data_IF_095569536126
#
_entry.id   IF_095569536126
#
_cell.length_a   1.000
_cell.length_b   1.000
_cell.length_c   1.000
_cell.angle_alpha   90.00
_cell.angle_beta   90.00
_cell.angle_gamma   90.00
#
_symmetry.space_group_name_H-M   'P 1'
#
loop_
_entity.id
_entity.type
_entity.pdbx_description
1 polymer ?
#
# COMPACT_ATOMS: atom_id res chain seq x y z
N UNK A 1 -49.75 -50.54 53.52
CA UNK A 1 -49.40 -50.22 52.17
C UNK A 1 -49.21 -49.18 51.80
N UNK A 2 -48.99 -48.26 52.47
CA UNK A 2 -48.86 -46.92 52.07
C UNK A 2 -47.07 -46.46 52.05
N UNK A 3 -46.88 -47.05 52.88
CA UNK A 3 -44.82 -46.88 52.87
C UNK A 3 -43.79 -47.64 52.08
N UNK A 4 -44.43 -48.54 51.06
CA UNK A 4 -43.68 -49.05 50.05
C UNK A 4 -43.39 -48.03 48.96
N UNK A 5 -44.60 -47.10 48.47
CA UNK A 5 -44.51 -46.27 47.11
C UNK A 5 -43.57 -44.85 47.86
N UNK A 6 -43.11 -44.43 48.75
CA UNK A 6 -42.60 -43.34 49.09
C UNK A 6 -41.39 -43.68 49.37
N UNK A 7 -41.09 -45.15 49.44
CA UNK A 7 -39.30 -45.25 48.79
C UNK A 7 -39.06 -45.99 47.79
N UNK A 8 -40.21 -45.53 46.87
CA UNK A 8 -39.26 -45.72 45.31
C UNK A 8 -39.51 -44.44 44.72
N UNK A 9 -40.21 -43.52 45.07
CA UNK A 9 -39.99 -41.82 45.00
C UNK A 9 -38.94 -41.36 45.05
N UNK A 10 -39.05 -41.89 46.12
CA UNK A 10 -37.33 -41.19 47.27
C UNK A 10 -36.05 -42.03 46.32
N UNK A 11 -35.92 -43.04 45.92
CA UNK A 11 -34.67 -43.81 45.79
C UNK A 11 -34.66 -43.24 44.20
N UNK A 12 -36.15 -42.87 43.11
CA UNK A 12 -35.90 -42.30 42.34
C UNK A 12 -35.24 -41.03 42.44
N UNK A 13 -35.74 -40.00 42.82
CA UNK A 13 -35.24 -38.57 43.16
C UNK A 13 -33.74 -38.81 43.35
N UNK A 14 -33.54 -39.77 44.19
CA UNK A 14 -31.97 -39.52 44.57
C UNK A 14 -31.32 -40.10 43.62
N UNK A 15 -31.36 -40.58 42.67
CA UNK A 15 -30.82 -40.94 41.49
C UNK A 15 -31.09 -39.89 40.15
N UNK A 16 -31.87 -39.45 40.26
CA UNK A 16 -31.86 -37.92 39.01
C UNK A 16 -30.83 -37.00 39.62
N UNK A 17 -31.33 -36.60 41.24
CA UNK A 17 -30.21 -35.66 41.30
C UNK A 17 -28.67 -36.10 41.37
N UNK A 18 -28.57 -37.30 41.93
CA UNK A 18 -27.20 -37.76 41.09
C UNK A 18 -26.59 -38.08 39.70
N UNK A 19 -27.67 -38.16 38.92
CA UNK A 19 -27.21 -37.40 37.73
C UNK A 19 -27.60 -36.51 36.89
N UNK A 20 -27.78 -35.83 37.73
CA UNK A 20 -27.58 -34.16 37.41
C UNK A 20 -26.61 -33.37 37.98
N UNK A 21 -26.16 -33.77 39.42
CA UNK A 21 -24.70 -33.19 39.78
C UNK A 21 -23.34 -33.20 39.02
N UNK A 22 -23.99 -35.30 38.23
CA UNK A 22 -22.88 -35.64 37.68
C UNK A 22 -22.74 -34.60 35.76
N UNK A 23 -24.06 -34.44 35.79
CA UNK A 23 -24.08 -33.60 34.47
C UNK A 23 -23.49 -31.94 34.24
N UNK A 24 -23.93 -31.47 35.90
CA UNK A 24 -23.56 -29.92 36.34
C UNK A 24 -21.46 -30.51 36.36
N UNK A 25 -21.29 -31.51 36.88
CA UNK A 25 -19.96 -31.45 36.68
C UNK A 25 -18.96 -31.69 35.84
N UNK A 26 -19.62 -32.33 34.67
CA UNK A 26 -19.30 -32.40 33.11
C UNK A 26 -19.23 -30.97 32.45
N UNK A 27 -20.63 -30.41 32.75
CA UNK A 27 -20.91 -28.71 32.40
C UNK A 27 -19.59 -27.93 33.19
N UNK A 28 -19.37 -27.87 33.96
CA UNK A 28 -18.61 -27.04 34.81
C UNK A 28 -16.53 -27.09 34.11
N UNK A 29 -16.94 -28.98 34.32
CA UNK A 29 -15.37 -28.78 33.44
C UNK A 29 -15.48 -28.76 31.71
N UNK A 30 -16.63 -28.77 31.46
CA UNK A 30 -16.62 -27.99 29.98
C UNK A 30 -16.51 -26.58 29.69
N UNK A 31 -17.39 -26.04 30.51
CA UNK A 31 -16.84 -24.71 30.59
C UNK A 31 -15.75 -23.84 31.31
N UNK A 32 -14.86 -24.85 32.39
CA UNK A 32 -13.01 -24.64 32.48
C UNK A 32 -12.53 -24.41 30.96
N UNK A 33 -13.00 -25.51 30.51
CA UNK A 33 -11.84 -25.72 29.66
C UNK A 33 -12.13 -24.99 28.40
N UNK A 34 -13.59 -24.38 27.99
CA UNK A 34 -13.56 -23.55 26.76
C UNK A 34 -13.24 -22.06 27.49
N UNK A 35 -13.37 -21.90 29.05
CA UNK A 35 -13.12 -20.68 29.26
C UNK A 35 -11.14 -20.28 29.11
N UNK A 36 -10.44 -21.75 29.15
CA UNK A 36 -9.31 -21.77 29.60
C UNK A 36 -8.58 -21.48 27.81
N UNK A 37 -9.69 -21.84 26.88
CA UNK A 37 -9.11 -22.04 25.34
C UNK A 37 -9.39 -20.52 24.88
N UNK A 38 -10.72 -19.95 25.51
CA UNK A 38 -10.89 -18.76 25.10
C UNK A 38 -9.71 -17.43 25.65
N UNK A 39 -9.17 -17.50 27.14
CA UNK A 39 -8.19 -16.95 27.63
C UNK A 39 -6.87 -17.33 26.58
N UNK A 40 -6.39 -18.31 26.37
CA UNK A 40 -5.70 -18.21 25.58
C UNK A 40 -5.65 -17.64 24.46
N UNK A 41 -6.92 -17.56 23.63
CA UNK A 41 -6.96 -17.41 22.15
C UNK A 41 -6.55 -15.57 22.44
N UNK A 42 -7.57 -15.53 23.67
CA UNK A 42 -7.08 -13.48 23.85
C UNK A 42 -5.69 -13.00 23.99
N UNK A 43 -5.27 -14.27 24.85
CA UNK A 43 -3.85 -14.04 25.07
C UNK A 43 -2.68 -14.35 23.78
N UNK A 44 -3.13 -14.59 22.98
CA UNK A 44 -2.52 -14.56 21.58
C UNK A 44 -2.90 -13.59 20.67
N UNK A 45 -4.37 -13.37 21.02
CA UNK A 45 -4.87 -11.52 19.70
C UNK A 45 -4.17 -11.00 20.66
N UNK A 46 -3.58 -10.62 21.85
CA UNK A 46 -3.24 -9.36 22.64
C UNK A 46 -1.54 -9.32 21.90
N UNK A 47 -0.91 -10.32 22.45
CA UNK A 47 0.50 -10.63 21.86
C UNK A 47 0.84 -10.12 20.23
N UNK A 48 -0.64 -10.66 19.59
CA UNK A 48 0.14 -10.59 17.79
C UNK A 48 -0.49 -8.63 17.90
N UNK A 49 -1.73 -8.38 18.75
CA UNK A 49 -1.55 -6.44 18.53
C UNK A 49 -0.61 -5.90 19.01
N UNK A 50 0.40 -6.28 20.57
CA UNK A 50 1.26 -5.49 21.06
C UNK A 50 2.50 -5.75 20.23
N UNK A 51 2.77 -7.35 19.15
CA UNK A 51 3.91 -7.06 18.45
C UNK A 51 3.66 -6.38 16.89
N UNK A 52 2.54 -6.38 16.46
CA UNK A 52 2.17 -5.06 15.55
C UNK A 52 2.39 -3.89 16.09
N UNK A 53 1.88 -3.49 17.60
CA UNK A 53 2.06 -2.22 17.34
C UNK A 53 3.55 -1.80 17.92
N UNK A 54 4.70 -3.06 18.52
CA UNK A 54 5.88 -2.41 18.74
C UNK A 54 6.38 -2.70 17.05
N UNK A 55 5.86 -3.34 16.35
CA UNK A 55 6.16 -2.74 14.80
C UNK A 55 5.89 -1.90 14.16
N UNK A 56 5.07 -0.89 14.68
CA UNK A 56 4.41 0.14 14.17
C UNK A 56 6.01 1.14 15.53
N UNK A 57 6.28 1.03 16.50
CA UNK A 57 6.63 1.83 17.01
C UNK A 57 7.94 1.67 16.54
N UNK A 58 8.88 0.80 16.39
CA UNK A 58 10.36 0.15 16.09
C UNK A 58 10.29 0.57 14.86
N UNK A 59 9.68 0.80 13.75
CA UNK A 59 9.37 1.44 12.23
C UNK A 59 10.64 2.14 11.89
N UNK A 60 11.40 2.50 12.69
CA UNK A 60 12.57 3.39 12.19
C UNK A 60 14.12 2.68 12.16
N UNK A 61 14.00 2.31 10.53
CA UNK A 61 15.30 1.59 10.63
C UNK A 61 14.55 0.67 8.91
N UNK A 62 14.98 1.16 7.74
CA UNK A 62 14.78 0.28 6.63
C UNK A 62 14.33 -1.46 6.24
N UNK A 63 12.80 -0.94 5.76
CA UNK A 63 12.40 -1.95 4.85
C UNK A 63 11.45 -1.29 4.04
N UNK A 64 11.68 -1.03 2.37
CA UNK A 64 10.52 -0.80 1.39
C UNK A 64 9.13 -0.64 2.00
N UNK A 65 8.58 -0.25 2.67
CA UNK A 65 7.33 0.14 2.73
C UNK A 65 6.56 0.34 1.36
N UNK A 66 6.58 -0.33 0.42
CA UNK A 66 5.37 -0.37 -0.69
C UNK A 66 4.19 0.12 -0.40
N UNK A 67 3.78 0.82 -0.50
CA UNK A 67 2.06 1.02 -1.12
C UNK A 67 1.47 1.41 0.46
N UNK A 68 1.81 2.70 1.05
CA UNK A 68 0.14 3.06 1.39
C UNK A 68 0.45 3.37 0.08
N UNK A 69 -0.96 2.79 -0.29
CA UNK A 69 -1.63 3.08 -2.05
C UNK A 69 -2.17 4.68 -1.96
N UNK A 70 -1.01 5.32 -2.78
CA UNK A 70 -1.82 6.77 -2.82
C UNK A 70 -3.04 6.36 -3.60
N UNK A 71 -4.06 6.35 -3.61
CA UNK A 71 -5.44 5.94 -3.96
C UNK A 71 -5.93 6.86 -5.52
N UNK A 72 -5.19 8.05 -5.38
CA UNK A 72 -4.73 8.72 -6.81
C UNK A 72 -4.11 7.97 -7.86
N UNK A 73 -5.29 7.50 -8.70
CA UNK A 73 -4.28 6.93 -9.79
C UNK A 73 -3.44 7.83 -10.80
N UNK A 74 -2.12 7.71 -10.66
CA UNK A 74 -1.03 8.60 -11.25
C UNK A 74 -1.46 8.22 -12.66
N UNK A 75 -1.60 9.19 -13.73
CA UNK A 75 -1.33 8.92 -15.02
C UNK A 75 -0.52 8.18 -15.82
N UNK A 76 -0.55 6.97 -16.36
CA UNK A 76 0.64 6.15 -16.90
C UNK A 76 1.38 6.95 -18.11
N UNK A 77 2.53 6.87 -18.04
CA UNK A 77 3.37 7.76 -19.16
C UNK A 77 2.93 6.80 -20.31
N UNK A 78 2.88 7.54 -21.28
CA UNK A 78 2.55 7.07 -22.85
C UNK A 78 3.50 7.50 -23.84
N UNK A 79 4.37 6.65 -24.46
CA UNK A 79 5.34 7.15 -25.58
C UNK A 79 4.96 8.28 -26.32
N UNK A 80 3.95 8.83 -26.77
CA UNK A 80 3.92 9.87 -27.35
C UNK A 80 3.32 11.19 -26.42
N UNK A 81 3.44 11.17 -25.46
CA UNK A 81 3.81 12.55 -24.25
C UNK A 81 4.90 12.54 -24.01
N UNK A 82 4.95 13.98 -24.02
CA UNK A 82 6.51 14.40 -23.87
C UNK A 82 6.61 14.41 -22.14
N UNK A 83 8.18 13.87 -21.87
CA UNK A 83 8.22 13.17 -20.74
C UNK A 83 8.80 14.18 -19.79
N UNK A 84 9.31 15.55 -19.75
CA UNK A 84 9.32 16.81 -19.25
C UNK A 84 7.99 16.96 -19.19
N UNK A 85 7.03 17.53 -19.58
CA UNK A 85 5.39 17.59 -18.69
C UNK A 85 5.46 16.43 -17.86
N UNK A 86 5.32 15.46 -18.39
CA UNK A 86 5.09 14.20 -17.83
C UNK A 86 5.57 13.98 -16.60
N UNK A 87 7.26 14.07 -16.15
CA UNK A 87 7.80 14.34 -14.61
C UNK A 87 7.36 15.27 -14.00
N UNK A 88 6.80 16.72 -15.03
CA UNK A 88 7.05 17.88 -14.41
C UNK A 88 5.58 17.56 -13.02
N UNK A 89 4.32 16.87 -13.99
CA UNK A 89 3.25 16.70 -13.37
C UNK A 89 3.37 16.24 -12.15
N UNK A 90 4.59 14.32 -12.32
CA UNK A 90 4.91 13.67 -11.70
C UNK A 90 5.11 14.34 -10.36
N UNK A 91 6.05 14.93 -10.49
CA UNK A 91 6.65 15.54 -9.39
C UNK A 91 5.51 17.03 -8.26
N UNK A 92 5.01 17.46 -9.11
CA UNK A 92 3.98 17.93 -8.64
C UNK A 92 2.91 17.00 -7.67
N UNK A 93 2.35 16.31 -8.17
CA UNK A 93 2.09 15.20 -7.56
C UNK A 93 2.49 14.93 -5.98
N UNK A 94 3.69 14.21 -6.19
CA UNK A 94 4.69 13.47 -5.42
C UNK A 94 4.64 15.03 -4.30
N UNK A 95 5.04 15.53 -4.69
CA UNK A 95 5.07 17.24 -3.49
C UNK A 95 3.77 17.52 -2.87
N UNK A 96 3.02 17.14 -3.66
CA UNK A 96 1.42 18.04 -3.22
C UNK A 96 1.55 17.13 -1.85
N UNK A 97 1.62 15.41 -1.99
CA UNK A 97 1.54 14.36 -1.06
C UNK A 97 2.79 14.12 -0.26
N UNK A 98 3.65 14.77 -0.29
CA UNK A 98 4.99 15.32 0.81
C UNK A 98 5.38 13.86 0.80
N UNK A 99 5.33 13.08 -0.21
CA UNK A 99 6.19 11.97 -0.29
C UNK A 99 7.69 12.61 -0.61
N UNK A 100 8.47 11.73 0.55
CA UNK A 100 9.87 11.77 0.12
C UNK A 100 10.68 11.29 -0.89
N UNK A 101 12.08 12.37 -1.00
CA UNK A 101 12.69 12.33 -2.38
C UNK A 101 13.07 10.82 -2.88
N UNK A 102 13.42 9.82 -1.63
CA UNK A 102 14.30 8.85 -1.42
C UNK A 102 12.86 7.65 -2.05
N UNK A 103 11.54 7.95 -2.01
CA UNK A 103 10.40 6.91 -2.44
C UNK A 103 10.20 7.33 -3.71
N UNK A 104 10.64 8.48 -4.50
CA UNK A 104 10.08 8.48 -5.78
C UNK A 104 10.24 8.00 -6.99
N UNK A 105 11.54 7.21 -6.71
CA UNK A 105 12.08 6.00 -8.22
C UNK A 105 11.06 5.11 -7.49
N UNK A 106 10.53 4.82 -6.97
CA UNK A 106 9.50 3.64 -6.23
C UNK A 106 8.42 3.76 -6.58
N UNK A 107 7.58 4.60 -7.17
CA UNK A 107 6.53 5.37 -7.51
C UNK A 107 6.54 6.00 -8.92
N UNK A 108 7.60 6.02 -9.57
CA UNK A 108 8.07 6.52 -10.88
C UNK A 108 8.31 5.19 -11.78
N UNK A 109 9.14 4.15 -11.45
CA UNK A 109 9.17 3.29 -12.46
C UNK A 109 7.95 2.64 -12.54
N UNK A 110 6.92 2.29 -12.37
CA UNK A 110 5.49 1.35 -12.52
C UNK A 110 5.09 2.29 -13.58
N UNK A 111 4.88 3.60 -13.19
CA UNK A 111 4.27 4.35 -14.20
C UNK A 111 5.22 4.67 -16.05
N UNK A 112 6.46 4.30 -15.64
CA UNK A 112 7.53 4.35 -17.08
C UNK A 112 6.91 3.31 -17.99
N UNK A 113 6.72 3.51 -19.34
CA UNK A 113 6.93 2.25 -20.35
C UNK A 113 7.67 3.00 -21.26
N UNK A 114 7.99 2.04 -22.38
CA UNK A 114 8.73 1.71 -23.62
C UNK A 114 10.47 2.33 -23.79
N UNK A 115 10.66 3.65 -24.01
CA UNK A 115 11.76 4.09 -24.30
C UNK A 115 12.56 4.76 -22.75
N UNK A 116 11.34 5.11 -22.17
CA UNK A 116 11.45 5.52 -20.98
C UNK A 116 11.98 4.95 -20.13
N UNK A 117 11.59 3.58 -19.87
CA UNK A 117 11.85 2.40 -19.02
C UNK A 117 12.77 1.69 -19.62
N UNK A 118 13.24 1.62 -20.69
CA UNK A 118 14.47 0.91 -21.33
C UNK A 118 15.88 1.97 -20.76
N UNK A 119 15.55 3.51 -20.66
CA UNK A 119 16.46 4.21 -20.09
C UNK A 119 16.81 4.47 -18.67
N UNK A 120 15.93 3.60 -17.87
CA UNK A 120 16.18 3.46 -16.60
C UNK A 120 16.97 1.95 -16.41
N UNK A 121 16.40 1.21 -17.07
CA UNK A 121 17.44 -0.26 -17.56
C UNK A 121 18.96 -0.07 -17.17
N UNK A 122 19.24 1.17 -18.12
CA UNK A 122 20.22 1.52 -18.65
C UNK A 122 21.16 2.14 -17.22
N UNK A 123 20.74 2.43 -16.47
CA UNK A 123 21.56 3.17 -15.39
C UNK A 123 22.04 2.06 -14.38
N UNK A 124 23.26 2.10 -13.32
CA UNK A 124 23.41 1.62 -12.58
C UNK A 124 22.36 1.14 -11.40
N UNK A 125 23.13 0.08 -10.43
CA UNK A 125 21.90 -0.12 -9.03
C UNK A 125 22.12 1.12 -8.30
N UNK A 126 23.03 1.94 -8.07
CA UNK A 126 22.94 3.41 -7.55
C UNK A 126 22.54 4.32 -8.20
N UNK A 127 22.31 4.65 -9.29
CA UNK A 127 21.64 5.49 -10.30
C UNK A 127 20.46 5.63 -10.21
N UNK A 128 19.43 4.29 -10.51
CA UNK A 128 18.49 3.41 -10.38
C UNK A 128 18.13 4.34 -8.98
N UNK A 129 18.47 4.31 -8.27
CA UNK A 129 17.89 4.94 -6.46
C UNK A 129 17.82 5.82 -6.83
N UNK A 130 18.18 6.99 -7.57
CA UNK A 130 18.37 8.72 -7.15
C UNK A 130 17.01 9.07 -8.24
N UNK A 131 16.14 9.27 -8.09
CA UNK A 131 14.92 10.18 -9.17
C UNK A 131 15.80 10.98 -10.16
N UNK A 132 16.66 11.72 -9.53
CA UNK A 132 17.24 12.83 -10.45
C UNK A 132 17.56 12.20 -11.82
N UNK A 133 18.66 11.03 -11.38
CA UNK A 133 19.72 10.23 -12.09
C UNK A 133 18.35 9.50 -13.08
N UNK A 134 17.34 9.03 -13.28
CA UNK A 134 16.27 8.60 -13.36
C UNK A 134 15.61 9.51 -14.22
N UNK A 135 15.59 10.90 -13.90
CA UNK A 135 14.94 12.25 -14.96
C UNK A 135 15.81 12.07 -15.96
N UNK A 136 17.25 12.39 -15.53
CA UNK A 136 17.99 12.73 -16.37
C UNK A 136 18.34 11.63 -17.75
N UNK A 137 18.41 10.39 -17.59
CA UNK A 137 18.38 9.20 -18.00
C UNK A 137 17.43 9.28 -19.43
N UNK A 138 16.05 9.60 -18.95
CA UNK A 138 14.49 9.17 -19.62
C UNK A 138 14.61 10.95 -20.35
N UNK A 139 14.97 12.10 -20.13
CA UNK A 139 15.36 12.90 -20.90
C UNK A 139 16.33 13.02 -21.87
N UNK A 140 17.37 12.46 -21.41
CA UNK A 140 18.18 12.15 -22.40
C UNK A 140 18.15 11.20 -23.74
N UNK A 141 17.02 10.24 -23.17
CA UNK A 141 17.05 9.49 -23.93
C UNK A 141 16.05 9.61 -25.18
N UNK A 142 14.80 10.25 -24.87
CA UNK A 142 13.88 11.25 -25.52
C UNK A 142 14.34 12.19 -26.35
N UNK A 143 15.61 12.39 -26.30
CA UNK A 143 16.89 13.34 -26.91
C UNK A 143 15.97 15.20 -27.00
N UNK A 144 15.17 15.16 -25.36
CA UNK A 144 14.88 16.26 -24.33
C UNK A 144 16.47 17.06 -23.86
N UNK A 145 17.42 17.07 -24.87
CA UNK A 145 18.24 18.09 -24.34
C UNK A 145 17.80 19.09 -24.59
N UNK A 146 18.94 20.60 -24.18
CA UNK A 146 18.60 21.75 -24.47
C UNK A 146 19.12 21.90 -25.78
N UNK A 147 19.30 21.05 -26.65
CA UNK A 147 19.77 21.27 -28.03
C UNK A 147 18.81 21.37 -28.34
N UNK A 148 18.06 19.85 -28.93
CA UNK A 148 16.73 19.37 -29.01
C UNK A 148 15.60 20.64 -29.45
N UNK A 149 15.39 20.96 -27.76
CA UNK A 149 14.95 22.20 -27.30
C UNK A 149 15.02 23.15 -28.18
N UNK A 150 16.20 24.01 -28.29
CA UNK A 150 16.62 24.89 -29.00
C UNK A 150 16.35 24.69 -30.40
N UNK A 151 16.79 23.57 -30.54
CA UNK A 151 16.12 22.95 -32.63
C UNK A 151 14.35 23.12 -32.75
N UNK A 152 14.22 22.89 -31.42
CA UNK A 152 12.29 23.17 -31.60
C UNK A 152 11.62 24.01 -31.36
N UNK A 153 12.43 24.99 -30.62
CA UNK A 153 12.06 26.68 -30.28
C UNK A 153 12.10 26.92 -31.66
N UNK A 154 13.58 27.46 -32.53
CA UNK A 154 14.24 27.80 -33.98
C UNK A 154 13.29 27.07 -34.91
N UNK A 155 12.76 25.92 -34.85
CA UNK A 155 11.97 25.76 -36.02
C UNK A 155 10.78 25.83 -35.92
N UNK A 156 10.14 26.40 -34.59
CA UNK A 156 8.74 26.27 -34.30
C UNK A 156 8.56 27.89 -35.06
N UNK A 157 7.19 27.18 -36.27
CA UNK A 157 6.67 28.52 -36.86
C UNK A 157 5.18 28.61 -36.19
N UNK A 158 4.37 29.76 -36.14
CA UNK A 158 2.89 29.86 -36.48
C UNK A 158 1.93 29.04 -36.96
N UNK A 159 0.93 28.10 -36.43
CA UNK A 159 0.57 27.27 -37.60
C UNK A 159 -0.51 27.75 -38.54
N UNK A 160 -1.10 27.89 -39.56
CA UNK A 160 -1.92 28.56 -40.20
C UNK A 160 -3.62 28.53 -39.36
N UNK A 161 -3.98 29.09 -38.47
CA UNK A 161 -5.05 29.60 -37.85
C UNK A 161 -4.76 29.72 -36.43
N UNK A 162 -3.35 29.57 -35.85
CA UNK A 162 -3.03 29.34 -34.39
C UNK A 162 -3.20 30.96 -34.23
N UNK A 163 -3.58 32.00 -32.99
CA UNK A 163 -2.94 33.40 -33.10
C UNK A 163 -2.22 33.34 -32.35
N UNK A 164 -1.20 35.18 -32.41
CA UNK A 164 -0.22 34.83 -31.85
C UNK A 164 -0.25 34.83 -30.38
N UNK A 165 -0.99 34.80 -29.52
CA UNK A 165 -1.23 34.70 -28.16
C UNK A 165 -1.06 32.94 -28.19
N UNK A 166 -1.71 32.37 -28.44
CA UNK A 166 -1.49 30.74 -28.71
C UNK A 166 -0.28 30.27 -29.08
N UNK A 167 0.32 30.72 -29.69
CA UNK A 167 1.56 30.96 -30.46
C UNK A 167 2.77 31.19 -29.39
N UNK A 168 2.60 31.83 -28.64
CA UNK A 168 3.77 32.59 -27.19
C UNK A 168 3.51 31.41 -26.45
N UNK A 169 1.96 31.02 -25.63
CA UNK A 169 1.70 30.31 -24.50
C UNK A 169 2.69 28.71 -25.13
N UNK A 170 2.71 28.43 -26.77
CA UNK A 170 3.12 27.63 -26.73
C UNK A 170 4.58 26.84 -26.85
N UNK A 171 5.12 28.32 -27.33
CA UNK A 171 6.83 28.91 -27.13
C UNK A 171 7.16 28.99 -26.16
N UNK A 172 6.55 29.56 -25.32
CA UNK A 172 7.16 29.43 -23.46
C UNK A 172 6.88 28.24 -22.91
N UNK A 173 6.27 26.71 -23.58
CA UNK A 173 6.70 25.76 -22.90
C UNK A 173 7.47 24.89 -23.11
N UNK A 174 8.40 25.22 -24.22
CA UNK A 174 9.44 24.39 -24.32
C UNK A 174 10.63 24.99 -23.73
#
# INVERSE_FOLDING_TARGET
MADLIDKGETASTCLNLYREMQAAERDERAAERDMRKAEMDNSYRLRELELREKELATGGKSSFKTSESIKTKLPKFSEGQDPDVFLKAFEKLVTLHKIQKSEWPLRLIPLLCGKALEAYSRLSDEDSRLYDKIKTAILVRYELTSEAYRAKFRNSAQFAGESFKEFSVRIEGF
#
